data_IF_931814595111
#
_entry.id   IF_931814595111
#
_cell.length_a   1.000
_cell.length_b   1.000
_cell.length_c   1.000
_cell.angle_alpha   90.00
_cell.angle_beta   90.00
_cell.angle_gamma   90.00
#
_symmetry.space_group_name_H-M   'P 1'
#
loop_
_entity.id
_entity.type
_entity.pdbx_description
1 polymer ?
#
# COMPACT_ATOMS: atom_id res chain seq x y z
N UNK A 1 25.20 -24.08 -36.52
CA UNK A 1 25.85 -23.69 -35.49
C UNK A 1 25.02 -22.79 -34.24
N UNK A 2 25.17 -23.10 -33.27
CA UNK A 2 24.51 -21.63 -32.07
C UNK A 2 25.50 -21.11 -32.05
N UNK A 3 24.78 -19.26 -32.05
CA UNK A 3 25.71 -18.17 -32.09
C UNK A 3 26.04 -17.82 -31.04
N UNK A 4 26.01 -18.59 -29.23
CA UNK A 4 26.15 -18.19 -28.87
C UNK A 4 24.98 -17.57 -27.96
N UNK A 5 24.03 -17.30 -27.75
CA UNK A 5 23.18 -16.09 -27.69
C UNK A 5 22.35 -17.23 -26.18
N UNK A 6 21.81 -16.19 -25.33
CA UNK A 6 21.60 -16.84 -24.27
C UNK A 6 20.96 -15.23 -23.52
N UNK A 7 19.64 -15.91 -22.77
CA UNK A 7 18.95 -14.76 -22.09
C UNK A 7 18.54 -15.24 -20.72
N UNK A 8 18.50 -14.14 -19.67
CA UNK A 8 17.99 -14.79 -18.48
C UNK A 8 17.52 -13.64 -17.67
N UNK A 9 16.23 -13.78 -17.18
CA UNK A 9 15.53 -13.20 -16.46
C UNK A 9 15.36 -13.27 -14.74
N UNK A 10 15.70 -12.38 -14.48
CA UNK A 10 15.48 -12.51 -12.57
C UNK A 10 14.18 -10.89 -12.48
N UNK A 11 14.18 -11.02 -11.03
CA UNK A 11 13.88 -10.26 -10.01
C UNK A 11 14.95 -9.48 -9.72
N UNK A 12 15.31 -7.56 -9.66
CA UNK A 12 15.80 -7.09 -9.25
C UNK A 12 15.39 -7.02 -7.55
N UNK A 13 16.60 -6.98 -6.74
CA UNK A 13 15.98 -7.52 -5.31
C UNK A 13 15.73 -6.02 -4.78
N UNK A 14 15.13 -5.67 -3.63
CA UNK A 14 15.26 -4.46 -3.05
C UNK A 14 16.59 -3.64 -3.08
N UNK A 15 17.40 -3.25 -3.03
CA UNK A 15 18.62 -2.43 -3.38
C UNK A 15 18.18 -0.81 -3.04
N UNK A 16 20.00 -0.03 -2.65
CA UNK A 16 19.68 1.43 -2.72
C UNK A 16 19.85 1.48 -4.12
N UNK A 17 19.08 2.62 -4.36
CA UNK A 17 18.86 3.56 -5.55
C UNK A 17 20.24 3.89 -6.28
N UNK A 18 20.63 4.20 -7.66
CA UNK A 18 21.50 4.11 -8.63
C UNK A 18 21.88 3.39 -9.34
N UNK A 19 23.10 3.48 -9.65
CA UNK A 19 23.80 2.71 -10.99
C UNK A 19 23.93 1.24 -10.10
N UNK A 20 23.45 -0.24 -11.14
CA UNK A 20 23.92 -1.18 -10.58
C UNK A 20 24.52 -1.89 -11.91
N UNK A 21 25.88 -2.71 -12.03
CA UNK A 21 26.07 -3.28 -13.13
C UNK A 21 25.69 -4.93 -12.85
N UNK A 22 25.07 -5.04 -13.99
CA UNK A 22 24.72 -6.57 -14.23
C UNK A 22 26.11 -6.97 -15.27
N UNK A 23 26.66 -8.15 -14.71
CA UNK A 23 27.37 -8.60 -15.42
C UNK A 23 26.91 -10.19 -15.61
N UNK A 24 27.41 -10.54 -17.13
CA UNK A 24 27.43 -12.07 -17.83
C UNK A 24 29.04 -12.29 -18.37
N UNK A 25 29.49 -13.49 -17.68
CA UNK A 25 30.81 -14.07 -17.91
C UNK A 25 30.62 -15.44 -18.07
N UNK A 26 31.67 -15.93 -19.23
CA UNK A 26 31.57 -17.27 -19.77
C UNK A 26 33.31 -17.76 -18.64
N UNK A 27 33.98 -17.04 -18.26
CA UNK A 27 35.05 -17.19 -17.45
C UNK A 27 36.02 -16.67 -17.96
N UNK A 28 36.13 -16.17 -18.76
CA UNK A 28 36.81 -15.09 -20.02
C UNK A 28 36.65 -13.87 -20.29
N UNK A 29 35.70 -14.13 -20.79
CA UNK A 29 34.96 -12.79 -21.32
C UNK A 29 33.96 -11.73 -20.03
N UNK A 30 33.96 -11.03 -20.58
CA UNK A 30 32.77 -10.39 -19.35
C UNK A 30 31.65 -8.85 -20.03
N UNK A 31 30.83 -9.30 -20.79
CA UNK A 31 29.77 -8.09 -20.78
C UNK A 31 29.13 -7.18 -19.44
N UNK A 32 29.19 -6.49 -19.77
CA UNK A 32 28.39 -5.66 -18.45
C UNK A 32 26.89 -5.09 -18.77
N UNK A 33 26.01 -4.57 -18.40
CA UNK A 33 24.70 -3.67 -18.69
C UNK A 33 24.69 -2.90 -17.18
N UNK A 34 24.49 -1.80 -17.43
CA UNK A 34 24.11 -0.79 -16.55
C UNK A 34 22.16 -0.76 -16.27
N UNK A 35 21.99 -0.98 -15.08
CA UNK A 35 20.65 -0.61 -14.56
C UNK A 35 20.58 0.31 -13.37
N UNK A 36 19.64 1.61 -14.12
CA UNK A 36 19.70 2.29 -13.02
C UNK A 36 18.36 2.20 -12.26
N UNK A 37 18.52 2.47 -10.93
CA UNK A 37 17.33 2.27 -9.96
C UNK A 37 17.10 3.53 -9.40
N UNK A 38 15.68 3.73 -9.14
CA UNK A 38 15.09 5.76 -9.06
C UNK A 38 15.50 5.41 -7.42
N UNK A 39 15.54 6.80 -7.08
CA UNK A 39 16.33 7.03 -5.74
C UNK A 39 14.98 7.94 -5.23
N UNK A 40 13.46 8.35 -6.27
CA UNK A 40 12.97 9.09 -5.99
C UNK A 40 11.29 8.72 -5.29
N UNK A 41 11.36 9.21 -4.21
CA UNK A 41 10.02 8.29 -3.68
C UNK A 41 8.86 8.78 -4.34
N UNK A 42 7.46 7.93 -4.16
CA UNK A 42 6.59 8.74 -4.99
C UNK A 42 5.73 9.58 -3.67
N UNK A 43 4.86 9.92 -4.20
CA UNK A 43 3.59 10.90 -3.53
C UNK A 43 3.24 10.35 -2.17
N UNK A 44 3.43 11.01 -1.11
CA UNK A 44 2.05 10.93 -0.21
C UNK A 44 0.76 10.67 -0.75
N UNK A 45 -0.16 9.49 -1.07
CA UNK A 45 -1.52 8.83 -0.95
C UNK A 45 -2.29 10.27 -0.74
N UNK A 46 -3.45 10.52 -1.43
CA UNK A 46 -4.33 11.13 -0.62
C UNK A 46 -5.45 10.57 0.11
N UNK A 47 -5.71 10.19 1.28
CA UNK A 47 -7.10 9.27 1.90
C UNK A 47 -7.93 10.15 1.26
N UNK A 48 -9.02 9.08 1.05
CA UNK A 48 -10.50 9.15 0.50
C UNK A 48 -11.57 8.89 1.19
N UNK A 49 -11.89 7.36 1.38
CA UNK A 49 -13.06 6.87 2.50
C UNK A 49 -11.66 5.86 3.53
N UNK A 50 -12.46 5.61 4.36
CA UNK A 50 -13.89 6.45 5.00
C UNK A 50 -13.16 8.16 5.45
N UNK A 51 -14.18 9.20 5.38
CA UNK A 51 -13.90 10.25 5.97
C UNK A 51 -13.99 9.99 7.58
N UNK A 52 -12.72 11.40 7.53
CA UNK A 52 -12.57 11.81 9.46
C UNK A 52 -13.88 11.56 9.70
N UNK A 53 -13.69 10.69 11.03
CA UNK A 53 -14.75 10.91 12.05
C UNK A 53 -16.30 9.94 11.29
N UNK A 54 -16.26 9.35 10.26
CA UNK A 54 -16.97 8.80 10.03
C UNK A 54 -17.68 7.37 10.34
N UNK A 55 -18.86 6.85 10.44
CA UNK A 55 -19.01 5.47 10.63
C UNK A 55 -19.10 4.75 9.73
N UNK A 56 -18.07 3.93 9.12
CA UNK A 56 -17.94 2.33 8.84
C UNK A 56 -18.87 1.18 9.05
N UNK A 57 -19.03 0.50 8.02
CA UNK A 57 -19.38 -0.82 7.84
C UNK A 57 -17.82 -1.74 8.90
N UNK A 58 -18.39 -2.80 9.59
CA UNK A 58 -17.64 -3.72 10.46
C UNK A 58 -16.33 -4.23 9.07
N UNK A 59 -17.05 -4.02 7.33
CA UNK A 59 -16.00 -4.45 6.51
C UNK A 59 -15.67 -3.36 5.76
N UNK A 60 -15.28 -2.44 6.32
CA UNK A 60 -15.10 -1.07 5.79
C UNK A 60 -14.59 -1.00 4.44
N UNK A 61 -14.66 0.01 3.55
CA UNK A 61 -14.01 0.19 2.75
C UNK A 61 -12.90 1.40 2.31
N UNK A 62 -12.14 1.25 2.42
CA UNK A 62 -10.43 2.37 2.19
C UNK A 62 -10.23 2.51 1.01
N UNK A 63 -10.42 3.52 0.39
CA UNK A 63 -10.03 4.32 -0.62
C UNK A 63 -9.32 5.66 -0.69
N UNK A 64 -8.19 5.87 -1.09
CA UNK A 64 -7.28 6.44 -1.40
C UNK A 64 -7.14 7.36 -2.78
N UNK A 65 -6.54 8.37 -3.37
CA UNK A 65 -5.94 8.85 -4.51
C UNK A 65 -4.69 8.03 -5.16
N UNK A 66 -5.05 7.77 -5.97
CA UNK A 66 -3.64 7.21 -6.78
C UNK A 66 -2.55 8.04 -7.08
N UNK A 67 -1.38 6.96 -6.76
CA UNK A 67 -0.38 7.71 -6.74
C UNK A 67 0.36 6.74 -8.49
N UNK A 68 1.23 8.23 -8.83
CA UNK A 68 1.97 7.63 -10.27
C UNK A 68 3.36 7.59 -10.60
N UNK A 69 3.90 6.74 -10.57
CA UNK A 69 5.29 6.75 -10.99
C UNK A 69 5.90 6.04 -11.45
N UNK A 70 6.67 6.54 -12.63
CA UNK A 70 8.09 5.83 -13.63
C UNK A 70 7.58 3.70 -13.96
N UNK A 71 8.09 3.54 -12.67
CA UNK A 71 8.35 2.08 -12.05
C UNK A 71 7.36 1.50 -11.55
N UNK A 72 5.86 2.68 -11.80
CA UNK A 72 5.17 1.65 -10.94
C UNK A 72 4.75 1.82 -9.33
N UNK A 73 3.36 1.78 -8.84
CA UNK A 73 3.22 1.70 -7.74
C UNK A 73 2.57 0.67 -7.17
N UNK A 74 2.72 0.33 -5.65
CA UNK A 74 1.64 -0.57 -4.68
C UNK A 74 1.65 0.14 -3.50
N UNK A 75 0.66 -0.09 -2.63
CA UNK A 75 0.64 0.53 -1.44
C UNK A 75 0.29 -0.20 -0.15
N UNK A 76 1.16 0.32 1.00
CA UNK A 76 0.53 -0.35 1.86
C UNK A 76 -0.13 0.41 2.96
N UNK A 77 -1.35 -0.21 3.52
CA UNK A 77 -2.39 -0.06 4.57
C UNK A 77 -1.99 -0.69 5.71
N UNK A 78 -2.40 0.14 7.05
CA UNK A 78 -2.49 -0.43 8.10
C UNK A 78 -3.60 0.12 8.84
N UNK A 79 -4.25 -0.60 9.66
CA UNK A 79 -4.55 -0.01 10.53
C UNK A 79 -4.83 -0.28 12.46
N UNK A 80 -4.86 0.24 13.07
CA UNK A 80 -4.67 1.00 14.17
C UNK A 80 -5.44 1.26 15.47
N UNK A 81 -5.98 0.83 16.67
CA UNK A 81 -6.27 0.81 17.83
C UNK A 81 -5.97 2.80 18.20
N UNK A 82 -4.84 2.79 17.98
CA UNK A 82 -3.99 3.93 18.84
C UNK A 82 -3.55 5.27 17.51
N UNK A 83 -3.61 6.28 17.29
CA UNK A 83 -3.20 7.28 16.56
C UNK A 83 -1.55 7.37 16.59
N UNK A 84 -0.88 6.70 17.40
CA UNK A 84 0.41 6.65 16.48
C UNK A 84 1.03 5.30 16.52
N UNK A 85 -0.43 4.29 16.04
CA UNK A 85 0.13 2.78 15.22
C UNK A 85 0.82 2.16 16.74
N UNK A 86 0.92 2.54 17.76
CA UNK A 86 1.32 1.76 18.54
C UNK A 86 0.58 -0.18 18.64
N UNK A 87 -0.37 -0.08 18.14
CA UNK A 87 -1.18 -1.12 18.34
C UNK A 87 -1.77 -1.66 17.17
N UNK A 88 -0.60 -1.67 15.93
CA UNK A 88 -1.31 -2.27 14.77
C UNK A 88 -2.16 -3.10 14.85
N UNK A 89 -3.54 -3.41 14.44
CA UNK A 89 -4.43 -4.30 14.50
C UNK A 89 -4.67 -5.05 12.70
N UNK A 90 -4.76 -4.43 11.18
CA UNK A 90 -4.17 -4.77 10.20
C UNK A 90 -3.17 -3.93 9.59
N UNK A 91 -2.09 -4.66 8.79
CA UNK A 91 -1.51 -4.29 7.54
C UNK A 91 -1.38 -5.23 6.48
N UNK A 92 -1.79 -4.65 5.43
CA UNK A 92 -1.80 -4.70 4.14
C UNK A 92 -0.77 -4.36 3.41
N UNK A 93 0.22 -5.06 2.39
CA UNK A 93 1.57 -4.80 1.74
C UNK A 93 0.85 -5.61 0.46
N UNK A 94 1.58 -4.55 -0.56
CA UNK A 94 1.41 -5.11 -1.95
C UNK A 94 0.03 -4.84 -2.31
N UNK A 95 -0.75 -3.55 -2.18
CA UNK A 95 -1.77 -3.86 -2.76
C UNK A 95 -1.62 -2.74 -4.14
N UNK A 96 -1.89 -3.21 -5.04
CA UNK A 96 -1.84 -2.87 -6.31
C UNK A 96 -3.21 -1.55 -6.49
N UNK A 97 -4.15 -1.87 -5.87
CA UNK A 97 -5.51 -0.74 -6.54
C UNK A 97 -4.81 0.22 -5.07
N UNK A 98 -5.88 1.51 -5.43
CA UNK A 98 -5.50 2.07 -4.37
C UNK A 98 -6.94 2.42 -3.48
N UNK A 99 -7.65 0.92 -3.38
CA UNK A 99 -8.25 0.96 -2.22
C UNK A 99 -8.60 -0.61 -1.67
N UNK A 100 -9.03 -0.74 -0.51
CA UNK A 100 -9.01 -2.02 0.08
C UNK A 100 -10.25 -2.61 0.84
N UNK A 101 -10.73 -3.16 0.73
CA UNK A 101 -12.48 -3.74 1.64
C UNK A 101 -11.91 -4.87 2.44
N UNK A 102 -12.09 -4.63 3.47
CA UNK A 102 -12.22 -5.87 4.67
C UNK A 102 -13.04 -6.64 4.50
N UNK A 103 -11.88 -7.77 4.66
CA UNK A 103 -13.18 -9.03 4.40
C UNK A 103 -13.99 -9.26 5.68
N UNK A 104 -14.76 -10.92 5.75
CA UNK A 104 -15.49 -10.96 7.01
C UNK A 104 -14.46 -11.34 8.53
N UNK A 105 -13.23 -12.06 7.74
CA UNK A 105 -11.93 -12.44 8.67
C UNK A 105 -11.14 -10.99 9.41
N UNK A 106 -11.15 -10.18 8.70
CA UNK A 106 -10.54 -8.62 8.99
C UNK A 106 -11.46 -7.91 9.29
N UNK A 107 -12.99 -8.32 9.74
CA UNK A 107 -13.82 -7.33 9.90
C UNK A 107 -13.54 -6.64 11.78
N UNK A 108 -13.52 -5.17 11.53
CA UNK A 108 -13.36 -4.56 13.06
C UNK A 108 -14.43 -4.62 14.07
N UNK A 109 -13.93 -4.24 14.99
CA UNK A 109 -15.19 -4.44 16.52
C UNK A 109 -15.83 -3.21 15.95
N UNK A 110 -17.31 -3.50 16.80
CA UNK A 110 -17.89 -2.36 16.77
C UNK A 110 -17.53 -1.63 18.34
N UNK A 111 -16.99 -0.50 17.68
CA UNK A 111 -16.57 1.13 18.43
C UNK A 111 -18.06 1.97 19.66
N UNK A 112 -19.01 1.32 19.09
CA UNK A 112 -20.11 1.84 20.27
C UNK A 112 -19.47 3.39 20.94
N UNK A 113 -19.66 4.18 20.15
CA UNK A 113 -19.39 6.01 20.10
C UNK A 113 -17.82 5.99 21.76
N UNK A 114 -16.95 4.94 21.40
CA UNK A 114 -15.85 4.82 22.84
C UNK A 114 -14.47 4.57 22.47
N UNK A 115 -14.40 4.12 20.68
CA UNK A 115 -12.71 3.86 20.76
C UNK A 115 -12.66 4.67 18.68
N UNK A 116 -11.95 5.56 18.64
CA UNK A 116 -11.68 4.89 16.93
C UNK A 116 -10.77 4.13 16.53
N UNK A 117 -11.14 3.58 15.21
CA UNK A 117 -9.91 2.98 14.63
C UNK A 117 -9.53 4.33 13.87
N UNK A 118 -8.23 4.41 13.51
CA UNK A 118 -6.94 4.87 13.10
C UNK A 118 -6.40 4.16 11.85
N UNK A 119 -6.56 4.81 10.68
CA UNK A 119 -6.12 4.29 9.21
C UNK A 119 -4.55 5.19 8.66
N UNK A 120 -4.24 4.39 8.21
CA UNK A 120 -2.82 5.57 7.16
C UNK A 120 -2.29 4.23 6.30
N UNK A 121 -2.24 5.25 4.89
CA UNK A 121 -1.68 4.51 3.79
C UNK A 121 -0.08 4.96 2.99
N UNK A 122 0.76 4.23 2.62
CA UNK A 122 1.55 4.87 1.94
C UNK A 122 1.90 4.26 0.34
N UNK A 123 2.66 5.01 -0.30
CA UNK A 123 3.06 4.34 -1.51
C UNK A 123 4.28 3.76 -1.62
N UNK A 124 4.30 2.65 -2.04
CA UNK A 124 6.12 2.21 -2.66
C UNK A 124 6.08 1.94 -3.90
N UNK A 125 7.23 2.43 -4.84
CA UNK A 125 7.53 2.67 -6.64
C UNK A 125 8.01 1.16 -6.28
N UNK A 126 8.36 0.60 -7.67
CA UNK A 126 9.06 -0.24 -8.23
C UNK A 126 10.59 -0.38 -8.17
N UNK A 127 10.99 0.80 -7.44
CA UNK A 127 12.29 0.57 -6.76
C UNK A 127 12.62 0.73 -5.16
N UNK A 128 11.30 -0.15 -4.93
CA UNK A 128 11.06 0.18 -3.02
C UNK A 128 11.07 1.54 -2.10
N UNK A 129 10.92 2.52 -2.90
CA UNK A 129 11.35 3.84 -2.32
C UNK A 129 9.86 3.92 -1.79
N UNK A 130 9.80 4.10 0.05
CA UNK A 130 8.49 4.44 0.31
C UNK A 130 8.34 5.79 0.38
N UNK A 131 6.94 6.34 0.28
CA UNK A 131 6.26 7.80 0.93
C UNK A 131 6.21 7.51 2.11
N UNK A 132 6.52 9.10 2.69
CA UNK A 132 5.94 9.04 4.12
C UNK A 132 4.62 8.71 4.24
N UNK A 133 4.34 8.47 5.17
CA UNK A 133 2.62 7.28 5.72
C UNK A 133 1.73 8.96 5.19
N UNK A 134 0.46 8.83 5.05
CA UNK A 134 0.03 9.91 5.65
C UNK A 134 -0.09 10.09 6.78
N UNK A 135 -1.30 11.15 7.07
CA UNK A 135 -1.41 11.44 8.40
C UNK A 135 -3.10 10.62 9.11
N UNK A 136 -2.70 10.09 9.91
CA UNK A 136 -3.95 9.13 10.21
C UNK A 136 -5.21 9.72 10.45
N UNK A 137 -6.00 8.97 9.28
CA UNK A 137 -7.76 8.85 9.13
C UNK A 137 -8.13 8.55 10.48
N UNK A 138 -9.43 9.07 11.11
CA UNK A 138 -9.76 8.55 12.19
C UNK A 138 -11.54 7.87 11.72
N UNK A 139 -11.80 6.73 12.01
CA UNK A 139 -13.31 6.13 12.04
C UNK A 139 -13.90 5.45 12.83
N UNK A 140 -15.13 5.28 13.06
CA UNK A 140 -16.17 4.52 13.50
C UNK A 140 -16.51 3.66 13.44
N UNK A 141 -16.35 2.93 14.28
CA UNK A 141 -17.28 1.29 13.46
C UNK A 141 -18.70 0.58 13.84
N UNK A 142 -19.82 0.88 13.12
CA UNK A 142 -20.88 0.25 13.71
C UNK A 142 -22.03 0.78 12.82
N UNK A 143 -22.91 -0.11 13.60
CA UNK A 143 -24.40 0.52 12.14
C UNK A 143 -24.58 2.07 12.25
N UNK A 144 -25.24 2.39 10.75
CA UNK A 144 -25.15 3.61 10.70
C UNK A 144 -27.09 3.71 11.03
N UNK A 145 -27.21 4.60 11.97
CA UNK A 145 -28.94 4.58 12.35
C UNK A 145 -29.34 5.40 10.95
N UNK A 146 -29.02 6.07 10.02
CA UNK A 146 -29.01 6.86 8.82
C UNK A 146 -29.28 6.08 7.66
N UNK A 147 -29.09 4.57 7.64
CA UNK A 147 -29.59 4.09 6.54
C UNK A 147 -30.89 3.16 7.14
N UNK A 148 -31.83 3.59 7.45
CA UNK A 148 -33.14 2.72 7.66
C UNK A 148 -34.14 3.43 7.08
N UNK A 149 -35.12 3.08 5.85
CA UNK A 149 -35.92 3.83 5.59
C UNK A 149 -36.93 4.19 6.53
N UNK A 150 -37.94 5.03 5.99
CA UNK A 150 -38.40 5.93 7.40
C UNK A 150 -39.65 4.87 7.43
N UNK A 151 -39.90 3.65 8.51
CA UNK A 151 -40.48 2.89 8.68
C UNK A 151 -41.55 2.40 7.73
N UNK A 152 -42.15 1.39 8.25
CA UNK A 152 -43.93 1.10 8.54
C UNK A 152 -43.50 0.60 9.58
N UNK A 153 -44.94 0.40 10.36
CA UNK A 153 -45.49 0.11 11.49
C UNK A 153 -46.60 -0.34 11.38
#
# INVERSE_FOLDING_TARGET
YDNGSFSAIFTVPSSVAGDHVVSATDGISIANAVFTLESETPLIPVPLLPEVAATAKKTAHFDWEDVTDPSGVTYVLQIASDDGFGSVILEKNNLADSEYTLTEEEKLGSTENKASYYWRVRAIDGAFNGSEWTTPRSCYVGFSWFSMPAWST
#
